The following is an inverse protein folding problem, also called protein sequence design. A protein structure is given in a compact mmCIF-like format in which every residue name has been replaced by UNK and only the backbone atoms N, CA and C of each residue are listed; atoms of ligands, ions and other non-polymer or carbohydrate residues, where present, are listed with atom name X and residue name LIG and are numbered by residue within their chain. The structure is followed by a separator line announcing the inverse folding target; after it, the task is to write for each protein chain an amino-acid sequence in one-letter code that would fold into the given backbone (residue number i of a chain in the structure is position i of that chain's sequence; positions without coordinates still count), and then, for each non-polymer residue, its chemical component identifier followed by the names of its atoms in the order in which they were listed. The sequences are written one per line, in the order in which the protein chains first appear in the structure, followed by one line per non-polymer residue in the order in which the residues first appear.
data_IF_851067568469
#
_entry.id   IF_851067568469
#
_cell.length_a   1.000
_cell.length_b   1.000
_cell.length_c   1.000
_cell.angle_alpha   90.00
_cell.angle_beta   90.00
_cell.angle_gamma   90.00
#
_symmetry.space_group_name_H-M   'P 1'
#
loop_
_entity.id
_entity.type
_entity.pdbx_description
1 polymer ?
#
# COMPACT_ATOMS: atom_id res chain seq x y z
N UNK A 1 7.89 -18.81 15.51
CA UNK A 1 8.33 -17.85 14.14
C UNK A 1 7.08 -17.07 13.82
N UNK A 2 7.43 -15.80 13.00
CA UNK A 2 6.33 -14.99 12.44
C UNK A 2 6.67 -15.09 10.91
N UNK A 3 6.21 -14.98 10.04
CA UNK A 3 6.16 -15.50 8.72
C UNK A 3 5.59 -14.63 7.94
N UNK A 4 6.08 -13.17 7.58
CA UNK A 4 4.78 -12.36 6.97
C UNK A 4 4.99 -13.54 5.30
N UNK A 5 3.74 -13.12 4.00
CA UNK A 5 3.75 -13.69 2.90
C UNK A 5 3.11 -12.92 2.14
N UNK A 6 3.56 -13.06 0.87
CA UNK A 6 3.93 -12.22 -0.11
C UNK A 6 2.20 -12.20 -0.65
N UNK A 7 2.04 -11.30 -1.72
CA UNK A 7 1.00 -11.55 -2.85
C UNK A 7 1.25 -12.49 -3.84
N UNK A 8 0.17 -13.24 -4.33
CA UNK A 8 0.02 -14.21 -4.79
C UNK A 8 0.47 -14.61 -6.79
N UNK A 9 1.76 -14.82 -7.11
CA UNK A 9 1.67 -14.96 -8.96
C UNK A 9 0.04 -14.63 -9.29
N UNK A 10 -0.53 -14.43 -11.00
CA UNK A 10 -0.22 -12.91 -10.79
C UNK A 10 -0.12 -12.00 -10.09
N UNK A 11 0.54 -11.15 -9.41
CA UNK A 11 0.40 -10.33 -8.21
C UNK A 11 -1.15 -9.09 -8.69
N UNK A 12 -1.24 -8.42 -9.83
CA UNK A 12 -2.15 -7.85 -10.13
C UNK A 12 -3.55 -8.40 -10.65
N UNK A 13 -3.84 -9.34 -11.13
CA UNK A 13 -4.35 -10.30 -11.94
C UNK A 13 -4.65 -12.04 -11.42
N UNK A 14 -5.81 -11.87 -11.03
CA UNK A 14 -6.55 -13.01 -10.07
C UNK A 14 -7.43 -14.20 -11.02
N UNK A 15 -7.77 -13.98 -12.07
CA UNK A 15 -8.80 -14.62 -12.95
C UNK A 15 -7.92 -16.25 -12.75
N UNK A 16 -6.43 -16.82 -12.45
CA UNK A 16 -6.44 -18.35 -12.60
C UNK A 16 -6.41 -18.25 -11.39
N UNK A 17 -6.69 -17.64 -10.21
CA UNK A 17 -6.74 -17.90 -8.56
C UNK A 17 -7.92 -16.86 -7.63
N UNK A 18 -8.79 -17.72 -8.47
CA UNK A 18 -10.11 -17.23 -7.80
C UNK A 18 -10.35 -17.39 -6.30
N UNK A 19 -10.88 -16.68 -5.49
CA UNK A 19 -11.18 -16.84 -3.99
C UNK A 19 -10.59 -16.21 -3.20
N UNK A 20 -10.16 -16.25 -1.52
CA UNK A 20 -9.55 -15.58 -1.02
C UNK A 20 -7.67 -15.63 -0.74
N UNK A 21 -7.29 -16.21 -1.74
CA UNK A 21 -6.05 -17.21 -1.96
C UNK A 21 -5.28 -17.13 -0.20
N UNK A 22 -5.84 -17.76 0.57
CA UNK A 22 -5.35 -18.11 1.46
C UNK A 22 -4.42 -19.10 1.09
N UNK A 23 -3.12 -18.90 1.83
CA UNK A 23 -2.33 -17.72 2.78
C UNK A 23 -1.32 -16.71 2.03
N UNK A 24 -1.95 -16.16 0.95
CA UNK A 24 -1.39 -15.19 0.56
C UNK A 24 -1.26 -13.79 1.49
N UNK A 25 -0.58 -12.78 1.59
CA UNK A 25 -0.39 -11.52 2.06
C UNK A 25 -1.23 -11.72 3.55
N UNK A 26 -0.81 -12.75 4.68
CA UNK A 26 -0.44 -13.30 5.93
C UNK A 26 -0.06 -13.13 6.74
N UNK A 27 0.08 -12.94 8.04
CA UNK A 27 0.55 -13.14 8.78
C UNK A 27 0.55 -14.44 9.23
N UNK A 28 1.77 -15.25 9.17
CA UNK A 28 1.74 -16.95 9.65
C UNK A 28 2.71 -17.24 10.77
N UNK A 29 1.77 -17.87 11.39
CA UNK A 29 2.81 -17.85 13.23
C UNK A 29 3.17 -19.79 13.38
N UNK A 30 3.83 -19.74 12.96
CA UNK A 30 4.87 -21.03 13.51
C UNK A 30 5.43 -21.74 14.49
N UNK A 31 5.59 -23.20 15.35
CA UNK A 31 6.64 -23.51 15.79
C UNK A 31 7.86 -23.61 14.99
N UNK A 32 8.58 -23.12 15.69
CA UNK A 32 10.13 -22.84 15.36
C UNK A 32 10.60 -24.44 15.57
N UNK A 33 10.00 -24.67 16.38
CA UNK A 33 11.31 -26.67 16.08
C UNK A 33 10.45 -27.27 14.89
N UNK A 34 9.28 -27.54 15.13
CA UNK A 34 7.96 -28.30 14.31
C UNK A 34 7.55 -28.07 13.32
N UNK A 35 7.46 -26.51 12.82
CA UNK A 35 6.73 -25.78 11.50
C UNK A 35 5.47 -26.33 11.54
N UNK A 36 5.14 -26.57 12.89
CA UNK A 36 3.52 -26.67 13.10
C UNK A 36 2.95 -25.14 12.97
N UNK A 37 2.00 -24.89 11.83
CA UNK A 37 1.01 -23.56 12.09
C UNK A 37 0.57 -23.70 13.28
N UNK A 38 0.45 -22.42 14.27
CA UNK A 38 0.62 -22.11 15.84
C UNK A 38 -1.58 -21.36 15.44
N UNK A 39 -0.96 -20.54 14.53
CA UNK A 39 -2.35 -19.59 14.20
C UNK A 39 -1.72 -18.74 12.93
N UNK A 40 -2.57 -17.59 12.27
CA UNK A 40 -2.88 -17.18 11.33
C UNK A 40 -3.81 -15.65 11.20
N UNK A 41 -3.07 -14.96 10.24
CA UNK A 41 -4.44 -13.85 9.53
C UNK A 41 -4.21 -13.33 8.63
N UNK A 42 -4.99 -13.39 7.98
CA UNK A 42 -4.55 -12.68 6.18
C UNK A 42 -5.40 -11.47 6.45
N UNK A 43 -4.67 -10.82 5.28
CA UNK A 43 -4.78 -9.40 5.51
C UNK A 43 -5.28 -8.40 4.27
N UNK A 44 -5.17 -9.63 3.25
CA UNK A 44 -6.16 -9.55 1.94
C UNK A 44 -6.52 -9.93 1.21
N UNK A 45 -7.68 -10.42 1.00
CA UNK A 45 -8.51 -11.18 0.30
C UNK A 45 -8.46 -11.19 -0.57
N UNK A 46 -7.93 -12.07 -1.97
CA UNK A 46 -7.77 -11.94 -3.17
C UNK A 46 -6.90 -11.09 -3.65
N UNK A 47 -5.51 -10.71 -3.42
CA UNK A 47 -4.90 -9.69 -3.90
C UNK A 47 -4.60 -9.07 -5.07
N UNK A 48 -5.00 -7.60 -5.41
CA UNK A 48 -4.52 -7.24 -6.90
C UNK A 48 -3.75 -6.00 -6.79
N UNK A 49 -3.57 -5.58 -5.54
CA UNK A 49 -2.92 -3.94 -5.28
C UNK A 49 -1.19 -4.17 -5.27
N UNK A 50 -0.67 -5.26 -4.76
CA UNK A 50 0.69 -5.60 -4.49
C UNK A 50 0.81 -5.21 -2.94
N UNK A 51 -0.09 -5.41 -1.86
CA UNK A 51 -0.08 -5.54 -0.78
C UNK A 51 0.11 -6.22 0.51
N UNK A 52 1.45 -6.55 -0.24
CA UNK A 52 2.12 -8.05 0.99
C UNK A 52 2.69 -7.44 1.99
N UNK A 53 2.79 -8.00 3.42
CA UNK A 53 3.45 -8.54 4.30
C UNK A 53 4.77 -8.08 4.23
N UNK A 54 5.47 -7.61 4.34
CA UNK A 54 7.03 -7.39 3.08
C UNK A 54 7.70 -7.43 4.66
N UNK A 55 7.66 -6.38 5.81
CA UNK A 55 8.56 -6.32 6.73
C UNK A 55 8.34 -7.06 7.84
N UNK A 56 9.21 -7.52 8.93
CA UNK A 56 9.28 -8.29 9.95
C UNK A 56 8.47 -7.61 11.36
N UNK A 57 7.77 -8.28 11.90
CA UNK A 57 7.08 -7.33 12.87
C UNK A 57 7.68 -7.39 14.27
N UNK A 58 6.99 -6.05 15.06
CA UNK A 58 7.52 -5.78 16.23
C UNK A 58 6.43 -6.65 17.21
N UNK A 59 7.45 -7.27 18.03
CA UNK A 59 7.01 -7.99 19.07
C UNK A 59 7.08 -7.29 20.68
N UNK A 60 5.93 -7.33 21.46
CA UNK A 60 6.19 -6.13 22.54
C UNK A 60 5.14 -6.55 23.93
N UNK A 61 5.39 -5.81 24.98
CA UNK A 61 3.63 -5.86 26.19
C UNK A 61 3.58 -5.06 25.99
N UNK A 62 2.17 -4.96 25.57
CA UNK A 62 1.02 -3.69 25.74
C UNK A 62 0.52 -3.99 27.57
N UNK A 63 -0.08 -2.64 27.30
CA UNK A 63 -1.21 -2.16 28.28
C UNK A 63 -2.64 -1.54 27.70
N UNK A 64 -3.73 -2.08 27.25
CA UNK A 64 -4.52 -2.04 27.13
C UNK A 64 -5.64 -2.24 27.96
N UNK A 65 -6.82 -0.64 28.29
CA UNK A 65 -7.66 -1.23 29.28
C UNK A 65 -7.39 -1.86 30.29
N UNK A 66 -6.12 -1.77 30.69
CA UNK A 66 -5.97 -2.31 32.22
C UNK A 66 -4.94 -3.93 32.15
N UNK A 67 -5.53 -4.56 30.63
CA UNK A 67 -5.25 -5.55 30.45
C UNK A 67 -3.58 -5.69 30.05
N UNK A 68 -2.68 -6.19 30.61
CA UNK A 68 -1.02 -6.87 29.96
C UNK A 68 -1.38 -7.57 28.43
N UNK A 69 -0.80 -7.69 27.15
CA UNK A 69 -0.95 -8.15 26.32
C UNK A 69 0.59 -8.41 25.81
N UNK A 70 0.83 -9.92 25.49
CA UNK A 70 1.78 -10.17 24.54
C UNK A 70 1.64 -10.02 23.54
N UNK A 71 1.82 -9.09 22.90
CA UNK A 71 1.66 -8.43 21.58
C UNK A 71 2.46 -8.52 20.36
N UNK A 72 2.14 -8.94 18.56
CA UNK A 72 2.81 -8.58 17.84
C UNK A 72 1.91 -7.67 16.72
N UNK A 73 2.83 -6.53 15.98
CA UNK A 73 2.30 -5.73 15.58
C UNK A 73 2.60 -5.52 14.22
N UNK A 74 1.79 -5.73 13.03
CA UNK A 74 2.83 -5.81 11.76
C UNK A 74 2.52 -4.79 11.00
N UNK A 75 2.83 -3.48 10.28
CA UNK A 75 2.59 -2.98 9.42
C UNK A 75 2.66 -3.25 8.41
N UNK A 76 1.52 -2.46 7.19
CA UNK A 76 1.01 -3.25 6.12
C UNK A 76 1.36 -2.37 4.64
N UNK A 77 1.52 -2.72 4.01
CA UNK A 77 1.31 -1.51 2.27
C UNK A 77 0.47 -1.18 2.25
N UNK A 78 -0.95 -1.46 3.01
CA UNK A 78 -2.20 -1.01 3.02
C UNK A 78 -2.46 0.42 3.82
N UNK A 79 -0.92 0.92 4.81
CA UNK A 79 -1.15 1.73 5.99
C UNK A 79 -1.66 1.37 6.85
N UNK A 80 -2.07 0.00 7.51
CA UNK A 80 -2.38 -0.30 8.09
C UNK A 80 -1.58 -0.77 9.26
N UNK A 81 -1.82 -0.75 10.96
CA UNK A 81 -1.11 -1.89 11.79
C UNK A 81 -2.31 -2.40 12.17
N UNK A 82 -1.62 -3.96 12.44
CA UNK A 82 -2.38 -5.00 12.61
C UNK A 82 -1.99 -5.59 13.84
N UNK A 83 -2.70 -5.47 14.53
CA UNK A 83 -2.30 -5.86 15.83
C UNK A 83 -2.86 -7.03 16.84
N UNK A 84 -1.89 -8.03 17.47
CA UNK A 84 -2.72 -9.14 17.92
C UNK A 84 -1.94 -9.66 19.27
N UNK A 85 -2.30 -10.25 20.22
CA UNK A 85 -1.94 -11.16 21.28
C UNK A 85 -1.31 -12.22 20.48
N UNK A 86 0.45 -12.06 20.58
CA UNK A 86 1.33 -12.76 19.79
C UNK A 86 1.10 -14.26 20.00
N UNK A 87 0.66 -15.05 21.20
CA UNK A 87 0.20 -16.30 21.78
C UNK A 87 -1.12 -16.85 20.77
N UNK A 88 -2.01 -16.42 21.25
CA UNK A 88 -3.50 -16.98 20.90
C UNK A 88 -3.64 -16.66 19.31
N UNK A 89 -3.58 -15.08 18.50
CA UNK A 89 -3.74 -14.53 17.37
C UNK A 89 -4.67 -13.76 17.59
N UNK A 90 -5.45 -13.52 18.75
CA UNK A 90 -6.68 -13.03 18.81
C UNK A 90 -6.54 -11.07 18.53
N UNK A 91 -6.69 -10.54 17.73
CA UNK A 91 -6.49 -9.22 17.66
C UNK A 91 -6.96 -7.84 18.89
N UNK A 92 -5.98 -7.38 18.79
CA UNK A 92 -5.79 -6.56 20.47
C UNK A 92 -6.99 -5.04 20.18
N UNK A 93 -7.27 -5.29 19.10
CA UNK A 93 -8.70 -4.31 18.63
C UNK A 93 -9.32 -4.81 17.78
N UNK A 94 -10.92 -4.61 17.40
CA UNK A 94 -11.66 -5.73 16.22
C UNK A 94 -11.28 -5.28 14.86
N UNK A 95 -10.94 -6.38 14.17
CA UNK A 95 -10.80 -6.00 12.71
C UNK A 95 -12.00 -6.35 11.81
N UNK A 96 -12.72 -5.32 10.88
CA UNK A 96 -13.76 -5.69 10.48
C UNK A 96 -13.89 -6.15 8.89
N UNK A 97 -14.99 -7.34 8.84
CA UNK A 97 -14.80 -7.38 7.41
C UNK A 97 -16.07 -6.87 6.77
N UNK A 98 -15.47 -5.64 5.55
CA UNK A 98 -16.00 -4.32 4.82
C UNK A 98 -16.26 -4.64 3.67
N UNK A 99 -17.29 -4.28 2.81
CA UNK A 99 -18.08 -4.44 1.47
C UNK A 99 -16.84 -3.24 0.94
N UNK A 100 -16.24 -3.83 -0.46
CA UNK A 100 -15.11 -3.28 -0.70
C UNK A 100 -15.90 -3.25 -2.72
N UNK A 101 -14.86 -2.50 -3.28
CA UNK A 101 -15.78 -2.40 -4.57
C UNK A 101 -15.21 -3.31 -5.20
N UNK A 102 -16.30 -4.29 -6.23
CA UNK A 102 -15.93 -5.28 -6.82
C UNK A 102 -15.97 -4.94 -8.73
N UNK A 103 -16.41 -3.85 -8.66
CA UNK A 103 -16.83 -3.43 -10.34
C UNK A 103 -15.39 -3.61 -10.79
N UNK A 104 -15.09 -4.29 -11.87
CA UNK A 104 -14.22 -5.09 -12.68
C UNK A 104 -14.28 -4.99 -14.45
N UNK A 105 -13.81 -3.92 -14.90
CA UNK A 105 -13.46 -4.49 -16.28
C UNK A 105 -12.48 -5.45 -17.12
N UNK A 106 -11.67 -6.09 -16.16
CA UNK A 106 -10.76 -7.25 -16.32
C UNK A 106 -11.03 -8.40 -16.02
N UNK A 107 -11.05 -8.80 -17.69
CA UNK A 107 -11.59 -10.35 -18.09
C UNK A 107 -10.73 -11.33 -16.89
N UNK A 108 -11.45 -12.25 -16.67
CA UNK A 108 -11.40 -13.11 -15.84
C UNK A 108 -11.69 -12.93 -13.95
N UNK A 109 -11.49 -11.48 -13.92
CA UNK A 109 -11.43 -11.07 -12.55
C UNK A 109 -12.09 -11.06 -12.08
N UNK A 110 -12.36 -11.27 -10.72
CA UNK A 110 -13.05 -11.45 -9.50
C UNK A 110 -13.07 -11.16 -8.03
N UNK A 111 -12.78 -10.15 -8.05
CA UNK A 111 -12.36 -9.27 -6.58
C UNK A 111 -13.29 -10.19 -5.43
N UNK A 112 -12.68 -9.98 -4.19
CA UNK A 112 -13.30 -10.38 -3.14
C UNK A 112 -14.26 -9.28 -2.46
N UNK A 113 -15.45 -9.68 -2.20
CA UNK A 113 -16.46 -8.26 -1.86
C UNK A 113 -16.28 -8.02 -0.80
N UNK A 114 -15.28 -8.39 0.13
CA UNK A 114 -15.35 -7.74 1.52
C UNK A 114 -13.81 -7.89 1.52
N UNK A 115 -13.26 -6.96 2.66
CA UNK A 115 -11.36 -6.55 2.91
C UNK A 115 -11.89 -6.66 4.47
N UNK A 116 -10.30 -7.01 5.39
CA UNK A 116 -10.31 -6.76 6.56
C UNK A 116 -9.53 -5.27 6.92
N UNK A 117 -10.98 -4.50 7.88
CA UNK A 117 -10.23 -2.96 8.30
C UNK A 117 -9.98 -3.39 10.06
N UNK A 118 -8.64 -2.75 10.14
CA UNK A 118 -8.63 -3.01 11.46
C UNK A 118 -9.13 -1.60 12.38
N UNK A 119 -9.68 -1.70 13.18
CA UNK A 119 -10.51 -0.32 13.75
C UNK A 119 -9.52 0.53 14.71
N UNK A 120 -8.50 0.01 14.78
CA UNK A 120 -7.34 0.74 15.72
C UNK A 120 -5.71 0.18 15.36
N UNK A 121 -5.17 1.06 15.06
CA UNK A 121 -4.54 2.06 15.03
C UNK A 121 -5.55 2.20 13.86
N UNK A 122 -5.78 3.82 13.84
CA UNK A 122 -6.31 4.75 12.13
C UNK A 122 -5.44 4.24 11.55
N UNK A 123 -5.65 4.16 10.30
CA UNK A 123 -4.51 4.34 9.35
C UNK A 123 -3.68 5.47 8.95
N UNK A 124 -2.39 5.21 8.56
CA UNK A 124 -1.27 5.69 9.00
C UNK A 124 -0.81 6.40 7.40
N UNK A 125 -1.38 5.93 6.45
CA UNK A 125 -1.12 6.54 5.33
C UNK A 125 -2.34 6.22 4.60
N UNK A 126 -2.56 7.17 3.55
CA UNK A 126 -3.78 7.53 2.33
C UNK A 126 -4.65 6.27 2.34
N UNK A 127 -5.82 6.31 2.05
CA UNK A 127 -6.23 4.70 1.51
C UNK A 127 -7.59 5.32 0.62
N UNK A 128 -6.89 5.02 -1.01
CA UNK A 128 -7.52 4.94 -1.93
C UNK A 128 -7.48 6.63 -2.49
N UNK A 129 -8.15 6.87 -3.70
CA UNK A 129 -7.57 8.54 -4.54
C UNK A 129 -9.04 9.24 -4.55
N UNK A 130 -9.48 10.30 -4.53
CA UNK A 130 -10.35 11.13 -5.26
C UNK A 130 -9.76 12.24 -5.81
N UNK A 131 -10.78 13.11 -6.61
CA UNK A 131 -10.33 14.43 -7.13
C UNK A 131 -9.52 15.18 -5.99
N UNK A 132 -10.31 15.52 -4.99
CA UNK A 132 -9.86 16.42 -3.79
C UNK A 132 -8.10 16.05 -3.18
N UNK A 133 -7.79 14.71 -3.66
CA UNK A 133 -6.49 14.30 -3.67
C UNK A 133 -5.45 15.20 -4.40
N UNK A 134 -6.09 16.12 -5.64
CA UNK A 134 -5.29 16.77 -6.53
C UNK A 134 -4.17 17.98 -6.16
N UNK A 135 -2.91 17.45 -6.72
CA UNK A 135 -2.02 18.66 -6.30
C UNK A 135 -2.64 19.97 -6.10
N UNK A 136 -2.38 20.77 -5.00
CA UNK A 136 -2.73 21.98 -5.08
C UNK A 136 -1.49 22.90 -5.19
N UNK A 137 -0.25 22.97 -5.35
CA UNK A 137 0.95 23.52 -4.83
C UNK A 137 0.80 24.81 -5.66
N UNK A 138 0.49 24.91 -6.87
CA UNK A 138 0.03 25.93 -7.65
C UNK A 138 -1.00 25.47 -8.11
N UNK A 139 -2.32 26.83 -9.14
CA UNK A 139 -3.67 26.33 -9.71
C UNK A 139 -2.96 25.75 -10.86
N UNK A 140 -2.04 26.12 -11.87
CA UNK A 140 -1.50 25.52 -12.99
C UNK A 140 -0.96 24.10 -12.81
N UNK A 141 -0.28 23.34 -11.60
CA UNK A 141 -0.52 22.19 -11.36
C UNK A 141 -1.53 21.77 -10.89
N UNK A 142 -2.94 22.30 -10.18
CA UNK A 142 -3.97 21.75 -9.69
C UNK A 142 -4.63 22.02 -11.03
N UNK A 143 -4.58 22.20 -12.19
CA UNK A 143 -5.47 21.98 -12.85
C UNK A 143 -5.06 20.82 -13.90
N UNK A 144 -3.90 21.02 -14.04
CA UNK A 144 -2.87 19.35 -14.97
C UNK A 144 -3.39 18.32 -14.10
N UNK A 145 -3.05 18.09 -12.43
CA UNK A 145 -3.33 16.93 -12.03
C UNK A 145 -4.77 16.79 -12.16
N UNK A 146 -5.79 17.55 -12.20
CA UNK A 146 -7.32 17.17 -11.95
C UNK A 146 -7.84 16.97 -13.52
N UNK A 147 -6.84 17.48 -14.57
CA UNK A 147 -7.47 16.91 -15.83
C UNK A 147 -7.03 15.30 -16.36
N UNK A 148 -5.21 14.71 -15.37
CA UNK A 148 -4.95 14.03 -15.72
C UNK A 148 -5.62 12.90 -14.56
N UNK A 149 -5.58 12.68 -13.35
CA UNK A 149 -6.66 12.33 -12.40
C UNK A 149 -8.07 11.90 -13.28
N UNK A 150 -8.60 12.47 -13.92
CA UNK A 150 -10.38 11.93 -14.75
C UNK A 150 -9.92 11.10 -15.76
N UNK A 151 -8.65 10.95 -16.04
CA UNK A 151 -8.20 9.82 -17.05
C UNK A 151 -8.31 8.02 -16.24
N UNK A 152 -8.07 8.38 -15.15
CA UNK A 152 -8.09 7.26 -14.59
C UNK A 152 -9.22 6.57 -13.79
N UNK A 153 -9.55 5.23 -13.43
CA UNK A 153 -10.26 5.19 -12.81
C UNK A 153 -9.85 5.39 -10.80
N UNK A 154 -10.62 5.98 -9.69
CA UNK A 154 -10.47 6.43 -9.17
C UNK A 154 -11.56 5.62 -8.01
N UNK A 155 -11.29 5.98 -6.69
CA UNK A 155 -11.32 5.25 -5.56
C UNK A 155 -11.29 5.13 -4.49
N UNK A 156 -11.65 4.13 -3.20
CA UNK A 156 -11.01 3.70 -2.05
C UNK A 156 -10.04 2.43 -2.26
N UNK A 157 -9.33 1.93 -1.46
CA UNK A 157 -7.91 1.38 -0.98
C UNK A 157 -8.15 0.35 -1.53
N UNK A 158 -9.37 0.13 -1.75
CA UNK A 158 -9.56 -1.59 -2.43
C UNK A 158 -10.49 -1.45 -3.93
N UNK A 159 -10.12 -0.61 -4.42
CA UNK A 159 -10.58 -0.36 -6.01
C UNK A 159 -9.67 -1.21 -6.72
N UNK A 160 -10.23 -2.16 -8.04
CA UNK A 160 -9.66 -2.98 -8.50
C UNK A 160 -8.86 -2.38 -9.51
N UNK A 161 -7.63 -3.00 -10.00
CA UNK A 161 -7.00 -2.60 -11.24
C UNK A 161 -7.92 -2.80 -12.21
N UNK A 162 -7.90 -2.01 -13.34
CA UNK A 162 -8.69 -1.35 -14.44
C UNK A 162 -7.52 -1.84 -15.91
N UNK A 163 -8.86 -1.76 -17.30
CA UNK A 163 -8.07 -1.67 -18.21
C UNK A 163 -7.25 -0.40 -18.83
N UNK A 164 -7.99 0.40 -18.17
CA UNK A 164 -7.81 2.07 -18.49
C UNK A 164 -6.37 2.81 -17.53
N UNK A 165 -6.23 1.39 -16.40
CA UNK A 165 -5.52 2.08 -14.87
C UNK A 165 -6.06 2.53 -13.75
N UNK A 166 -6.08 1.81 -12.82
CA UNK A 166 -6.43 2.47 -11.69
C UNK A 166 -5.59 3.10 -10.79
N UNK A 167 -6.11 4.70 -10.41
CA UNK A 167 -4.83 5.59 -9.57
C UNK A 167 -5.02 4.78 -8.25
N UNK A 168 -4.25 3.46 -7.83
CA UNK A 168 -4.19 3.07 -6.19
C UNK A 168 -3.29 3.66 -5.36
N UNK A 169 -4.42 3.85 -3.93
CA UNK A 169 -3.15 4.56 -3.24
C UNK A 169 -3.98 4.26 -1.94
N UNK A 170 -2.36 3.19 -0.74
CA UNK A 170 -1.06 3.25 -0.77
C UNK A 170 -0.70 2.69 -2.64
N UNK A 171 0.70 3.30 -2.53
CA UNK A 171 1.09 2.90 -3.96
C UNK A 171 1.71 1.17 -3.81
N UNK A 172 2.15 0.76 -4.77
CA UNK A 172 3.08 -0.69 -5.10
C UNK A 172 3.82 -0.95 -3.49
N UNK A 173 4.54 0.24 -3.68
CA UNK A 173 5.66 0.54 -2.53
C UNK A 173 5.03 0.39 -1.28
N UNK A 174 3.85 0.37 -1.22
CA UNK A 174 3.11 1.05 0.10
C UNK A 174 3.19 1.66 0.70
N UNK A 175 2.12 2.04 1.99
CA UNK A 175 2.29 3.07 3.19
C UNK A 175 3.62 2.88 3.81
N UNK A 176 3.83 1.25 4.53
CA UNK A 176 4.69 0.76 4.82
C UNK A 176 5.39 -0.11 4.12
N UNK A 177 6.56 -0.58 3.77
CA UNK A 177 7.36 -1.38 2.81
C UNK A 177 8.47 -2.06 3.64
N UNK A 178 9.33 -2.42 3.03
CA UNK A 178 10.07 -2.81 3.33
C UNK A 178 11.45 -2.49 4.57
N UNK A 179 11.41 -1.61 4.69
CA UNK A 179 11.81 -0.94 5.84
C UNK A 179 11.19 -1.32 7.73
N UNK A 180 9.96 -1.71 7.33
CA UNK A 180 9.14 -1.78 8.68
C UNK A 180 8.98 -0.41 9.48
N UNK A 181 8.84 -1.05 10.77
CA UNK A 181 8.54 -0.06 11.82
C UNK A 181 9.84 -0.49 13.16
N UNK A 182 10.30 1.04 13.96
CA UNK A 182 10.67 1.07 14.88
C UNK A 182 9.80 1.22 15.95
N UNK A 183 9.89 0.20 17.35
CA UNK A 183 9.37 0.36 18.47
C UNK A 183 10.52 0.94 19.75
N UNK A 184 9.74 1.91 20.06
CA UNK A 184 10.06 2.32 21.53
C UNK A 184 9.75 1.29 22.78
N UNK A 185 10.21 0.06 23.29
CA UNK A 185 9.66 -0.83 24.26
C UNK A 185 8.83 -0.22 25.76
N UNK A 186 10.05 1.14 25.84
CA UNK A 186 9.50 1.85 27.63
C UNK A 186 8.52 2.43 27.04
N UNK A 187 7.84 2.95 25.83
CA UNK A 187 6.53 3.72 25.58
C UNK A 187 5.28 3.01 25.20
N UNK A 188 6.24 1.79 24.33
CA UNK A 188 5.09 1.08 23.33
C UNK A 188 4.87 2.30 22.12
N UNK A 189 5.68 3.20 21.86
CA UNK A 189 5.33 4.18 20.43
C UNK A 189 6.05 3.21 19.71
N UNK A 190 5.09 3.09 18.42
CA UNK A 190 5.33 2.43 17.27
C UNK A 190 6.11 3.41 16.15
N UNK A 191 7.16 3.41 15.21
CA UNK A 191 7.46 4.73 14.42
C UNK A 191 7.29 4.36 13.29
N UNK A 192 6.73 5.03 12.39
CA UNK A 192 6.61 4.34 11.03
C UNK A 192 6.89 5.63 9.88
N UNK A 193 7.54 5.32 8.63
CA UNK A 193 8.12 6.18 8.19
C UNK A 193 6.94 5.55 6.66
N UNK A 194 6.56 6.73 6.34
CA UNK A 194 5.10 6.48 5.41
C UNK A 194 5.56 6.97 3.99
N UNK A 195 5.84 6.17 2.79
CA UNK A 195 5.45 6.86 1.27
C UNK A 195 4.37 7.23 0.86
N UNK A 196 4.08 8.43 0.77
CA UNK A 196 2.54 8.83 0.42
C UNK A 196 2.25 9.24 -1.21
N UNK A 197 1.98 8.80 -2.55
CA UNK A 197 1.56 8.78 -3.59
C UNK A 197 0.90 7.59 -3.80
N UNK A 198 0.31 7.84 -5.53
CA UNK A 198 -0.51 7.01 -5.97
C UNK A 198 0.86 6.79 -6.96
N UNK A 199 -0.02 5.22 -7.87
CA UNK A 199 0.51 4.15 -8.78
C UNK A 199 -0.26 3.93 -9.47
N UNK A 200 -0.31 4.21 -11.32
CA UNK A 200 -1.34 3.74 -11.66
C UNK A 200 -1.05 2.38 -11.63
N UNK A 201 -2.40 1.53 -11.66
CA UNK A 201 -2.31 0.12 -12.04
C UNK A 201 -3.09 -0.09 -12.71
N UNK A 202 -2.44 -0.51 -14.34
CA UNK A 202 -3.61 -1.02 -15.16
C UNK A 202 -3.15 -2.31 -15.81
N UNK A 203 -3.76 -3.24 -16.22
CA UNK A 203 -3.92 -4.73 -16.20
C UNK A 203 -3.90 -4.66 -18.13
N UNK A 204 -3.37 -5.09 -18.84
CA UNK A 204 -3.76 -5.31 -20.10
C UNK A 204 -3.20 -7.00 -20.27
N UNK A 205 -3.68 -7.50 -21.68
CA UNK A 205 -2.90 -8.67 -22.31
C UNK A 205 -2.14 -8.81 -22.66
N UNK A 206 -0.91 -9.71 -22.34
CA UNK A 206 0.47 -9.87 -22.88
C UNK A 206 0.13 -10.14 -24.11
N UNK A 207 1.79 -9.48 -24.57
CA UNK A 207 1.98 -9.70 -25.80
C UNK A 207 2.80 -11.60 -26.19
N UNK A 208 1.43 -12.09 -27.00
CA UNK A 208 1.47 -13.71 -26.86
C UNK A 208 3.10 -13.91 -27.38
N UNK A 209 4.41 -13.02 -27.76
CA UNK A 209 5.59 -13.34 -28.51
C UNK A 209 6.39 -13.27 -26.81
N UNK A 210 6.03 -12.62 -25.80
CA UNK A 210 6.89 -13.06 -24.53
C UNK A 210 6.56 -14.34 -23.89
N UNK A 211 8.31 -15.17 -24.49
CA UNK A 211 8.02 -16.47 -24.08
C UNK A 211 7.83 -16.82 -22.48
N UNK A 212 7.51 -17.68 -21.73
CA UNK A 212 7.81 -18.15 -20.33
C UNK A 212 7.18 -17.28 -19.28
N UNK A 213 5.92 -16.97 -19.88
CA UNK A 213 4.76 -16.08 -18.97
C UNK A 213 3.84 -16.59 -19.18
N UNK A 214 2.85 -17.56 -18.15
CA UNK A 214 2.03 -18.31 -18.55
C UNK A 214 0.44 -17.89 -17.11
N UNK A 215 0.45 -16.48 -18.00
CA UNK A 215 -1.02 -15.57 -17.79
C UNK A 215 -1.08 -14.29 -18.87
N UNK A 216 -2.45 -14.78 -19.20
CA UNK A 216 -3.10 -13.89 -19.92
C UNK A 216 -3.20 -12.62 -20.05
N UNK A 217 -2.47 -12.26 -18.91
CA UNK A 217 -2.94 -10.55 -18.49
C UNK A 217 -1.86 -10.08 -17.31
N UNK A 218 -0.76 -9.04 -17.71
CA UNK A 218 0.28 -8.17 -17.17
C UNK A 218 -0.18 -7.17 -16.48
N UNK A 219 0.92 -6.52 -15.59
CA UNK A 219 0.70 -5.16 -15.02
C UNK A 219 1.60 -4.31 -15.82
N UNK A 220 2.53 -5.11 -16.83
CA UNK A 220 3.57 -4.66 -17.30
C UNK A 220 2.88 -4.09 -18.78
N UNK A 221 2.56 -2.65 -18.34
CA UNK A 221 1.67 -1.98 -19.24
C UNK A 221 2.18 -0.44 -18.94
N UNK A 222 1.97 0.72 -20.21
CA UNK A 222 2.23 1.86 -20.05
C UNK A 222 1.98 2.34 -18.63
N UNK A 223 0.62 2.17 -18.27
CA UNK A 223 0.26 2.71 -17.39
C UNK A 223 -0.05 1.50 -16.07
N UNK A 224 1.17 1.03 -16.01
CA UNK A 224 1.37 -0.06 -15.05
C UNK A 224 1.95 0.47 -14.08
N UNK A 225 2.33 -0.53 -12.95
CA UNK A 225 2.66 -0.72 -11.33
C UNK A 225 4.38 -1.05 -12.00
N UNK A 226 4.42 -2.40 -12.76
CA UNK A 226 5.24 -3.27 -12.77
C UNK A 226 6.38 -2.71 -14.34
N UNK A 227 5.99 -2.03 -15.03
CA UNK A 227 7.09 -2.03 -15.77
C UNK A 227 8.33 -1.64 -15.69
N UNK A 228 8.50 -0.20 -14.45
CA UNK A 228 10.15 -0.20 -14.29
C UNK A 228 11.02 -1.41 -13.62
N UNK A 229 10.50 -2.78 -13.36
CA UNK A 229 10.69 -3.45 -13.24
C UNK A 229 11.49 -4.52 -14.37
N UNK A 230 11.04 -4.43 -15.50
CA UNK A 230 11.27 -4.89 -16.43
C UNK A 230 11.89 -4.01 -17.55
N UNK A 231 12.58 -2.84 -17.00
CA UNK A 231 13.55 -1.78 -17.97
C UNK A 231 14.94 -2.97 -18.35
N UNK A 232 15.10 -3.18 -19.76
CA UNK A 232 15.90 -3.43 -19.73
C UNK A 232 15.44 -5.03 -20.10
N UNK A 233 15.04 -5.84 -19.62
CA UNK A 233 14.22 -6.85 -20.29
C UNK A 233 13.22 -6.84 -21.43
N UNK A 234 13.33 -8.09 -21.98
CA UNK A 234 12.52 -8.28 -22.82
C UNK A 234 10.45 -8.35 -22.62
N UNK A 235 10.11 -7.50 -23.46
CA UNK A 235 8.89 -7.65 -22.89
C UNK A 235 8.58 -6.22 -22.08
N UNK A 236 9.33 -5.23 -22.11
CA UNK A 236 9.54 -3.88 -21.23
C UNK A 236 8.20 -3.24 -22.13
N UNK A 237 7.60 -2.85 -21.59
CA UNK A 237 6.56 -1.50 -22.34
C UNK A 237 6.89 -0.31 -21.60
N UNK A 238 6.98 0.66 -22.59
CA UNK A 238 7.08 2.08 -22.24
C UNK A 238 6.23 3.11 -21.00
N UNK A 239 6.69 3.28 -20.17
CA UNK A 239 5.49 4.24 -18.95
C UNK A 239 5.33 5.39 -19.50
N UNK A 240 3.72 5.74 -19.94
CA UNK A 240 3.44 7.07 -19.73
C UNK A 240 3.46 7.53 -18.81
N UNK A 241 4.35 9.27 -19.19
CA UNK A 241 4.91 9.76 -18.28
C UNK A 241 3.54 10.57 -18.51
N UNK A 242 3.59 11.26 -16.49
CA UNK A 242 2.51 12.52 -16.01
C UNK A 242 2.80 13.33 -16.96
N UNK A 243 2.27 14.35 -17.06
CA UNK A 243 2.26 16.08 -17.89
C UNK A 243 2.81 16.85 -16.88
N UNK A 244 2.95 16.30 -15.73
CA UNK A 244 3.07 17.12 -14.16
C UNK A 244 4.87 16.81 -14.32
N UNK A 245 5.29 15.58 -14.86
CA UNK A 245 6.82 15.27 -14.54
C UNK A 245 6.90 14.46 -13.58
N UNK A 246 8.48 15.33 -12.69
CA UNK A 246 8.41 14.56 -11.36
C UNK A 246 7.69 15.12 -10.39
N UNK A 247 6.58 16.17 -10.83
CA UNK A 247 5.80 16.53 -9.48
C UNK A 247 4.25 15.66 -9.27
N UNK A 248 3.87 15.22 -8.31
CA UNK A 248 3.22 14.12 -8.20
C UNK A 248 1.90 14.56 -8.37
N UNK A 249 0.89 13.81 -8.84
CA UNK A 249 -0.71 14.12 -8.83
C UNK A 249 -1.21 14.45 -7.97
N UNK A 250 -0.97 13.98 -7.04
CA UNK A 250 -1.72 13.82 -5.69
C UNK A 250 -0.75 14.59 -4.59
N UNK A 251 -1.64 15.64 -3.70
CA UNK A 251 -0.84 16.95 -3.01
C UNK A 251 -0.27 16.12 -1.60
N UNK A 252 1.08 17.22 -1.60
CA UNK A 252 2.15 17.07 -0.39
C UNK A 252 1.14 16.74 1.02
N UNK A 253 1.69 16.13 2.14
CA UNK A 253 3.08 15.48 1.97
C UNK A 253 3.38 14.28 0.99
N UNK A 254 4.09 13.97 0.70
CA UNK A 254 4.48 13.00 -0.05
C UNK A 254 5.07 11.48 0.69
N UNK A 255 5.69 11.74 1.69
CA UNK A 255 6.00 11.19 3.14
C UNK A 255 5.85 11.79 4.59
N UNK A 256 5.68 10.92 5.33
CA UNK A 256 5.46 10.74 6.78
C UNK A 256 6.25 10.58 7.80
N UNK A 257 6.59 10.50 8.71
CA UNK A 257 7.13 10.24 9.77
C UNK A 257 5.81 10.15 10.98
N UNK A 258 5.09 8.83 11.59
CA UNK A 258 4.09 8.40 12.20
C UNK A 258 4.50 7.73 13.28
N UNK A 259 4.60 8.27 14.65
CA UNK A 259 4.56 7.81 16.09
C UNK A 259 2.82 7.51 16.27
N UNK A 260 2.85 6.03 16.26
CA UNK A 260 1.57 5.56 17.05
C UNK A 260 1.43 4.89 18.47
N UNK A 261 0.98 5.56 19.28
CA UNK A 261 0.32 4.73 20.88
C UNK A 261 -0.38 3.50 20.58
N UNK A 262 0.53 2.74 21.17
CA UNK A 262 -0.29 1.49 20.92
C UNK A 262 -0.56 0.23 21.93
N UNK A 263 -0.56 1.14 23.57
CA UNK A 263 -1.50 1.43 24.54
C UNK A 263 -2.59 1.43 24.05
N UNK A 264 -3.41 2.68 23.69
CA UNK A 264 -3.70 3.71 22.98
C UNK A 264 -4.49 2.96 21.73
N UNK A 265 -3.70 2.92 21.05
CA UNK A 265 -3.61 2.30 19.91
C UNK A 265 -4.21 3.40 18.87
N UNK A 266 -3.66 4.72 18.98
CA UNK A 266 -4.05 5.78 18.09
C UNK A 266 -3.21 6.72 17.58
N UNK A 267 -2.71 7.62 16.50
CA UNK A 267 -1.64 8.49 16.05
C UNK A 267 -1.39 9.32 17.39
N UNK A 268 -0.59 9.28 18.00
CA UNK A 268 0.10 9.85 19.16
C UNK A 268 0.62 11.51 18.30
N UNK A 269 1.43 11.14 16.84
CA UNK A 269 1.45 12.49 16.34
C UNK A 269 2.21 12.00 15.02
N UNK A 270 1.75 12.86 13.42
CA UNK A 270 2.50 12.72 11.91
C UNK A 270 3.14 13.62 11.75
N UNK A 271 4.17 13.86 11.07
CA UNK A 271 4.97 15.11 10.50
C UNK A 271 5.49 14.99 9.16
N UNK A 272 5.28 15.46 8.36
CA UNK A 272 6.40 15.05 6.98
C UNK A 272 7.70 14.83 7.00
N UNK A 273 7.79 13.95 6.16
CA UNK A 273 9.53 13.26 6.63
C UNK A 273 10.31 13.00 5.24
N UNK A 274 11.31 14.12 5.79
CA UNK A 274 12.58 14.37 4.31
C UNK A 274 11.79 15.69 3.76
N UNK A 275 13.07 16.41 2.68
CA UNK A 275 12.93 17.41 2.14
C UNK A 275 12.01 17.22 0.70
N UNK A 276 11.99 15.97 0.29
CA UNK A 276 11.20 15.65 -1.13
C UNK A 276 12.41 15.97 -2.67
N UNK A 277 12.22 15.29 -3.26
CA UNK A 277 12.79 15.31 -4.32
C UNK A 277 13.41 16.83 -4.98
N UNK A 278 14.70 16.86 -4.80
CA UNK A 278 15.52 17.99 -5.71
C UNK A 278 14.79 18.49 -7.22
N UNK A 279 15.19 17.34 -8.02
CA UNK A 279 13.72 17.63 -9.15
C UNK A 279 12.76 18.01 -9.64
N UNK A 280 11.95 17.39 -8.49
CA UNK A 280 10.87 18.40 -8.67
C UNK A 280 10.42 19.36 -7.48
N UNK A 281 11.64 19.96 -6.95
CA UNK A 281 11.63 20.85 -6.02
C UNK A 281 13.06 21.97 -6.99
N UNK A 282 13.21 21.47 -8.09
CA UNK A 282 14.09 23.03 -8.94
C UNK A 282 13.06 23.16 -10.30
N UNK A 283 11.68 22.06 -10.13
CA UNK A 283 10.92 22.12 -11.58
C UNK A 283 10.48 23.61 -11.88
N UNK A 284 10.43 24.12 -13.22
CA UNK A 284 9.95 25.13 -13.54
C UNK A 284 8.48 25.56 -13.08
N UNK A 285 7.63 24.68 -12.68
CA UNK A 285 6.06 25.27 -12.28
C UNK A 285 5.99 25.64 -11.10
N UNK A 286 6.97 25.47 -10.30
CA UNK A 286 7.64 25.62 -8.52
C UNK A 286 8.52 26.80 -8.58
N UNK A 287 8.77 27.30 -9.79
CA UNK A 287 10.38 28.35 -9.35
C UNK A 287 9.78 29.45 -8.33
N UNK A 288 8.44 30.14 -8.35
CA UNK A 288 8.12 31.12 -7.81
C UNK A 288 7.08 30.90 -6.35
N UNK A 289 7.33 29.77 -5.99
CA UNK A 289 6.43 28.97 -4.95
C UNK A 289 7.42 28.87 -3.78
N UNK A 290 6.33 29.34 -2.97
CA UNK A 290 7.17 29.11 -1.09
C UNK A 290 6.79 28.04 -1.20
N UNK A 291 7.78 27.13 -0.86
CA UNK A 291 7.41 25.46 -0.80
C UNK A 291 7.62 24.91 0.48
N UNK A 292 6.86 24.55 1.80
CA UNK A 292 7.26 24.18 3.03
C UNK A 292 8.71 23.05 2.90
N UNK A 293 9.83 23.56 4.39
CA UNK A 293 10.84 22.93 4.11
C UNK A 293 11.30 20.91 3.85
N UNK A 294 9.29 20.64 4.17
CA UNK A 294 9.48 18.69 3.93
C UNK A 294 8.34 19.34 3.33
N UNK A 295 8.51 18.62 1.86
CA UNK A 295 7.21 18.46 1.18
C UNK A 295 7.36 16.65 1.21
N UNK A 296 8.06 15.32 2.05
CA UNK A 296 8.24 14.78 1.63
C UNK A 296 9.35 13.77 1.11
N UNK A 297 10.27 13.35 1.05
CA UNK A 297 11.14 12.18 0.55
C UNK A 297 10.36 10.92 0.48
N UNK A 298 9.94 10.81 -1.10
CA UNK A 298 9.65 9.39 -1.19
C UNK A 298 10.76 8.24 -1.01
N UNK A 299 10.38 7.08 -0.60
CA UNK A 299 11.54 6.44 -0.14
C UNK A 299 11.87 5.52 -1.72
#
# INVERSE_FOLDING_TARGET
MYVPTSTPSSDFWGGQRLGANLFAESLVVLDARTGEREWHFQTVHHGLWDYDLTSAPNLMTLEVNGRRIDAVAEVSKQGFTYVFDRVTGEPVWPIEERPVDTETDVPGEVPYPTQPFPTKPPPFSGQGVSLDDANNLTPEIHAMALEHLRTFRLGPLFTPPSLKGTLQRPRVDGGANWGGAALDPATNFLYVRTSEGGTPNQVCAIDPNVLDVDVPYTNNCARGASPGIFQGLEGYVPIERSPLGPIPLIKPPYARLVAIDLNDGDIAWSVPFGEGSRVMRSHPLLRDVDLPDRLGTRG
#
